data_IF_667621132152
#
_entry.id   IF_667621132152
#
_cell.length_a   1.000
_cell.length_b   1.000
_cell.length_c   1.000
_cell.angle_alpha   90.00
_cell.angle_beta   90.00
_cell.angle_gamma   90.00
#
_symmetry.space_group_name_H-M   'P 1'
#
loop_
_entity.id
_entity.type
_entity.pdbx_description
1 polymer ?
#
# COMPACT_ATOMS: atom_id res chain seq x y z
N UNK A 1 -3.10 11.38 8.51
CA UNK A 1 -3.69 9.84 9.06
C UNK A 1 -3.14 9.02 7.75
N UNK A 2 -2.79 7.45 7.88
CA UNK A 2 -2.70 6.56 7.28
C UNK A 2 -3.85 5.66 7.20
N UNK A 3 -4.95 5.19 6.39
CA UNK A 3 -5.47 4.16 6.83
C UNK A 3 -5.65 3.46 5.32
N UNK A 4 -6.03 1.97 5.60
CA UNK A 4 -6.12 0.93 4.90
C UNK A 4 -7.55 0.22 4.99
N UNK A 5 -8.27 -0.33 4.28
CA UNK A 5 -9.53 -0.80 3.97
C UNK A 5 -9.34 -1.88 3.04
N UNK A 6 -9.52 -3.31 3.39
CA UNK A 6 -9.87 -4.43 2.64
C UNK A 6 -11.35 -3.98 2.03
N UNK A 7 -10.99 -3.94 0.67
CA UNK A 7 -12.31 -3.82 0.12
C UNK A 7 -13.16 -5.63 -0.10
N UNK A 8 -11.97 -6.27 -0.67
CA UNK A 8 -12.66 -7.86 -1.25
C UNK A 8 -11.11 -8.60 -1.75
N UNK A 9 -11.48 -9.83 -1.57
CA UNK A 9 -10.14 -10.72 -1.68
C UNK A 9 -10.35 -11.93 -2.33
N UNK A 10 -9.91 -12.66 -2.97
CA UNK A 10 -10.18 -13.96 -3.55
C UNK A 10 -9.11 -14.65 -3.49
N UNK A 11 -9.06 -15.78 -3.28
CA UNK A 11 -8.23 -17.17 -3.14
C UNK A 11 -7.97 -17.26 -1.40
N UNK A 12 -7.33 -18.57 -0.90
CA UNK A 12 -6.46 -18.72 -0.02
C UNK A 12 -5.60 -19.34 0.03
N UNK A 13 -4.76 -19.84 1.20
CA UNK A 13 -3.77 -20.72 1.27
C UNK A 13 -4.13 -21.89 0.70
N UNK A 14 -5.04 -22.74 0.52
CA UNK A 14 -5.27 -23.90 0.00
C UNK A 14 -5.24 -23.39 -2.14
N UNK A 15 -5.93 -22.05 -1.90
CA UNK A 15 -5.64 -21.53 -3.56
C UNK A 15 -4.42 -22.21 -3.84
N UNK A 16 -3.37 -21.24 -2.80
CA UNK A 16 -1.97 -21.05 -3.45
C UNK A 16 -1.15 -22.83 -3.73
N UNK A 17 -1.99 -23.78 -2.83
CA UNK A 17 -1.26 -25.28 -2.44
C UNK A 17 -1.76 -25.89 -3.81
N UNK A 18 -2.86 -25.81 -4.38
CA UNK A 18 -3.68 -26.45 -5.20
C UNK A 18 -3.36 -26.29 -6.76
N UNK A 19 -2.93 -24.56 -6.51
CA UNK A 19 -2.50 -24.06 -7.97
C UNK A 19 -0.76 -24.76 -8.65
N UNK A 20 -0.40 -24.97 -7.09
CA UNK A 20 1.30 -25.45 -7.18
C UNK A 20 1.30 -26.73 -7.51
N UNK A 21 0.15 -28.06 -6.64
CA UNK A 21 -0.28 -29.23 -7.10
C UNK A 21 -0.77 -29.53 -8.52
N UNK A 22 -1.29 -28.58 -8.99
CA UNK A 22 -1.49 -29.03 -10.42
C UNK A 22 -0.43 -29.83 -11.07
N UNK A 23 0.96 -29.48 -11.45
CA UNK A 23 1.73 -29.64 -11.74
C UNK A 23 2.23 -31.25 -11.75
N UNK A 24 1.76 -31.74 -10.77
CA UNK A 24 1.49 -33.07 -9.99
C UNK A 24 0.09 -33.96 -10.22
N UNK A 25 -0.78 -33.70 -10.61
CA UNK A 25 -2.06 -33.63 -10.88
C UNK A 25 -2.42 -34.14 -9.64
N UNK A 26 -2.40 -33.44 -8.49
CA UNK A 26 -3.06 -34.00 -7.26
C UNK A 26 -3.50 -32.57 -7.12
N UNK A 27 -4.43 -32.68 -5.69
CA UNK A 27 -5.39 -31.72 -5.08
C UNK A 27 -5.63 -31.77 -3.50
N UNK A 28 -5.33 -31.12 -2.85
CA UNK A 28 -4.92 -30.87 -1.31
C UNK A 28 -7.16 -30.39 -1.09
N UNK A 29 -7.23 -30.62 0.61
CA UNK A 29 -8.77 -30.31 0.95
C UNK A 29 -8.26 -29.44 2.17
N UNK A 30 -8.98 -29.08 3.05
CA UNK A 30 -9.04 -28.27 3.97
C UNK A 30 -8.69 -29.87 5.17
N UNK A 31 -7.92 -29.94 6.11
CA UNK A 31 -8.49 -30.71 7.27
C UNK A 31 -9.53 -31.01 8.05
N UNK A 32 -9.78 -31.72 8.87
CA UNK A 32 -11.27 -31.98 9.79
C UNK A 32 -11.50 -30.65 10.34
N UNK A 33 -10.46 -29.61 11.06
CA UNK A 33 -10.56 -28.14 11.68
C UNK A 33 -10.44 -27.02 10.70
N UNK A 34 -10.12 -27.05 9.56
CA UNK A 34 -10.29 -26.59 8.49
C UNK A 34 -9.13 -25.70 8.69
N UNK A 35 -8.00 -25.90 8.69
CA UNK A 35 -6.80 -25.62 8.53
C UNK A 35 -6.33 -26.50 7.12
N UNK A 36 -4.72 -25.90 6.92
CA UNK A 36 -3.84 -26.55 6.13
C UNK A 36 -3.15 -27.68 7.01
N UNK A 37 -3.04 -29.09 6.63
CA UNK A 37 -1.89 -30.04 6.79
C UNK A 37 -0.56 -29.38 6.53
N UNK A 38 0.02 -29.74 7.71
CA UNK A 38 1.03 -29.50 7.80
C UNK A 38 2.16 -29.70 6.70
N UNK A 39 1.97 -30.90 5.98
CA UNK A 39 2.73 -31.04 4.21
C UNK A 39 2.41 -29.41 3.30
N UNK A 40 1.08 -28.63 3.32
CA UNK A 40 1.06 -27.75 2.55
C UNK A 40 1.52 -26.83 3.18
N UNK A 41 0.94 -26.57 4.37
CA UNK A 41 2.10 -25.17 4.93
C UNK A 41 3.26 -24.91 4.88
N UNK A 42 3.85 -26.59 4.97
CA UNK A 42 5.68 -26.39 4.15
C UNK A 42 5.75 -26.07 2.72
N UNK A 43 4.71 -27.06 2.06
CA UNK A 43 4.76 -26.37 0.09
C UNK A 43 4.35 -24.62 0.19
N UNK A 44 3.80 -23.89 0.88
CA UNK A 44 3.72 -22.42 0.96
C UNK A 44 5.12 -22.05 1.28
N UNK A 45 5.35 -22.12 2.49
CA UNK A 45 7.04 -21.62 2.90
C UNK A 45 7.55 -22.03 1.96
N UNK A 46 7.91 -23.18 1.36
CA UNK A 46 8.93 -23.51 -0.12
C UNK A 46 8.70 -22.91 -0.89
N UNK A 47 7.66 -22.54 -1.50
CA UNK A 47 7.79 -21.90 -2.57
C UNK A 47 8.00 -20.23 -2.65
N UNK A 48 7.43 -19.97 -1.26
CA UNK A 48 7.93 -18.36 -0.87
C UNK A 48 9.35 -18.24 -0.81
N UNK A 49 9.62 -18.66 -0.08
CA UNK A 49 11.17 -19.01 0.02
C UNK A 49 12.21 -19.42 -1.55
N UNK A 50 11.37 -20.04 -1.69
CA UNK A 50 12.23 -20.14 -3.66
C UNK A 50 11.77 -19.55 -4.46
N UNK A 51 11.14 -18.49 -4.34
CA UNK A 51 10.57 -17.12 -5.31
C UNK A 51 9.65 -18.11 -6.19
N UNK A 52 9.12 -19.14 -6.04
CA UNK A 52 7.76 -20.12 -6.89
C UNK A 52 6.60 -18.55 -6.88
N UNK A 53 6.33 -17.94 -7.46
CA UNK A 53 4.96 -16.67 -7.32
C UNK A 53 4.25 -16.96 -8.05
N UNK A 54 4.13 -17.68 -9.23
CA UNK A 54 3.17 -18.49 -10.16
C UNK A 54 2.00 -18.79 -9.15
N UNK A 55 2.03 -19.81 -8.51
CA UNK A 55 0.72 -20.32 -7.46
C UNK A 55 0.12 -19.28 -6.73
N UNK A 56 1.02 -18.14 -5.90
CA UNK A 56 0.54 -16.95 -5.44
C UNK A 56 -0.44 -15.84 -6.37
N UNK A 57 -0.20 -16.00 -7.17
CA UNK A 57 -0.76 -14.73 -8.41
C UNK A 57 -2.20 -15.59 -8.89
N UNK A 58 -2.76 -16.77 -8.11
CA UNK A 58 -3.81 -17.18 -8.28
C UNK A 58 -5.03 -16.38 -6.47
N UNK A 59 -4.41 -15.67 -6.28
CA UNK A 59 -4.68 -14.89 -4.96
C UNK A 59 -5.16 -13.47 -5.36
N UNK A 60 -5.90 -12.70 -5.01
CA UNK A 60 -6.12 -11.22 -4.99
C UNK A 60 -6.42 -10.70 -3.84
N UNK A 61 -6.40 -9.52 -3.77
CA UNK A 61 -6.83 -8.74 -2.80
C UNK A 61 -7.35 -7.10 -3.14
N UNK A 62 -8.60 -6.77 -3.17
CA UNK A 62 -8.17 -4.99 -3.43
C UNK A 62 -8.42 -4.22 -2.14
N UNK A 63 -7.80 -3.43 -2.28
CA UNK A 63 -7.49 -2.46 -0.57
C UNK A 63 -8.05 -0.95 -1.28
N UNK A 64 -8.97 0.06 -0.24
CA UNK A 64 -8.80 1.48 -0.26
C UNK A 64 -7.93 1.62 0.60
N UNK A 65 -6.75 2.67 -0.12
CA UNK A 65 -5.97 3.19 1.12
C UNK A 65 -5.49 4.85 0.91
N UNK A 66 -5.94 5.31 2.15
CA UNK A 66 -5.26 6.78 2.27
C UNK A 66 -4.22 6.88 2.63
N UNK A 67 -3.29 7.52 2.18
CA UNK A 67 -2.61 7.96 2.50
C UNK A 67 -1.35 9.10 2.04
N UNK A 68 -0.29 9.64 2.87
CA UNK A 68 0.07 10.74 1.74
C UNK A 68 0.81 10.48 0.45
N UNK A 69 1.03 11.58 -0.44
CA UNK A 69 1.79 10.85 -1.79
C UNK A 69 3.44 10.33 -1.65
N UNK A 70 3.65 11.05 -0.75
CA UNK A 70 5.16 10.19 -0.95
C UNK A 70 5.02 8.85 -0.49
N UNK A 71 4.29 8.66 0.65
CA UNK A 71 4.13 6.87 0.68
C UNK A 71 3.75 6.27 -0.38
N UNK A 72 2.37 6.77 -0.50
CA UNK A 72 1.64 6.28 -1.92
C UNK A 72 2.43 5.87 -3.56
N UNK A 73 3.69 6.84 -3.30
CA UNK A 73 4.55 7.15 -4.51
C UNK A 73 5.89 6.08 -4.38
N UNK A 74 5.71 5.41 -3.10
CA UNK A 74 6.53 4.40 -2.61
C UNK A 74 5.98 3.16 -2.64
N UNK A 75 4.33 2.92 -2.25
CA UNK A 75 3.66 2.10 -2.71
C UNK A 75 3.90 1.42 -4.48
N UNK A 76 3.47 2.09 -5.07
CA UNK A 76 3.09 1.86 -6.53
C UNK A 76 4.44 1.64 -7.24
N UNK A 77 5.49 1.46 -6.65
CA UNK A 77 6.73 0.58 -7.30
C UNK A 77 6.59 -0.70 -7.18
N UNK A 78 5.82 -1.16 -6.81
CA UNK A 78 5.59 -3.02 -6.38
C UNK A 78 4.78 -3.32 -7.73
N UNK A 79 5.92 -4.05 -8.24
CA UNK A 79 5.70 -5.16 -10.05
C UNK A 79 4.35 -5.52 -10.02
N UNK A 80 3.44 -6.30 -8.70
CA UNK A 80 2.69 -6.44 -9.01
C UNK A 80 1.28 -6.21 -8.38
N UNK A 81 1.41 -5.11 -8.03
CA UNK A 81 0.49 -3.73 -7.80
C UNK A 81 -0.37 -3.69 -8.94
N UNK A 82 -2.06 -3.27 -8.92
CA UNK A 82 -2.45 -2.36 -9.42
C UNK A 82 -3.10 -1.31 -9.04
N UNK A 83 -3.40 -0.35 -9.35
CA UNK A 83 -3.66 1.09 -8.57
C UNK A 83 -4.42 2.11 -9.44
N UNK A 84 -5.13 2.49 -8.58
CA UNK A 84 -5.99 3.86 -9.15
C UNK A 84 -5.56 4.79 -8.44
N UNK A 85 -6.02 6.11 -8.48
CA UNK A 85 -5.92 7.40 -7.22
C UNK A 85 -6.87 8.22 -7.80
N UNK A 86 -7.23 9.09 -7.17
CA UNK A 86 -8.26 10.14 -6.89
C UNK A 86 -7.22 11.41 -8.14
N UNK A 87 -7.90 11.83 -9.17
CA UNK A 87 -7.45 12.68 -9.63
C UNK A 87 -7.62 14.19 -9.86
N UNK A 88 -6.78 14.75 -9.20
CA UNK A 88 -7.05 16.55 -9.54
C UNK A 88 -7.62 17.17 -10.26
N UNK A 89 -7.65 16.16 -11.70
CA UNK A 89 -8.08 16.48 -13.11
C UNK A 89 -9.94 16.28 -13.29
N UNK A 90 -10.31 15.54 -11.86
CA UNK A 90 -12.01 15.49 -11.94
C UNK A 90 -12.34 15.74 -10.76
N UNK A 91 -11.90 15.81 -9.69
CA UNK A 91 -11.70 16.34 -8.11
C UNK A 91 -11.63 17.42 -7.27
N UNK A 92 -12.37 18.63 -7.41
CA UNK A 92 -11.98 20.18 -7.27
C UNK A 92 -12.07 20.37 -5.68
N UNK A 93 -12.20 18.88 -4.59
CA UNK A 93 -12.66 18.59 -3.52
C UNK A 93 -11.20 19.38 -2.32
N UNK A 94 -11.26 20.17 -1.54
CA UNK A 94 -10.33 20.47 -0.68
C UNK A 94 -9.18 19.61 -0.32
N UNK A 95 -8.33 19.55 -1.28
CA UNK A 95 -6.83 19.00 -0.77
C UNK A 95 -6.52 18.87 0.77
N UNK A 96 -6.35 17.59 1.32
CA UNK A 96 -5.90 17.47 2.40
C UNK A 96 -4.45 17.43 2.63
N UNK A 97 -3.73 18.03 3.25
CA UNK A 97 -2.11 18.37 3.51
C UNK A 97 -2.03 17.11 4.78
N UNK A 98 -0.37 16.08 4.50
CA UNK A 98 -0.32 15.46 5.52
C UNK A 98 0.12 16.22 6.30
N UNK A 99 -0.35 15.97 7.97
CA UNK A 99 0.72 16.70 9.06
C UNK A 99 1.32 15.19 10.03
N UNK A 100 2.91 15.78 9.85
CA UNK A 100 3.53 14.69 10.88
C UNK A 100 3.26 14.68 12.77
N UNK A 101 2.73 13.72 13.29
CA UNK A 101 2.81 13.77 14.77
C UNK A 101 4.09 14.38 15.44
N UNK A 102 5.21 14.63 14.65
CA UNK A 102 6.77 14.94 15.17
C UNK A 102 7.51 14.95 14.09
N UNK A 103 8.32 15.99 13.91
CA UNK A 103 9.12 16.20 12.48
C UNK A 103 10.38 15.78 12.88
N UNK A 104 11.14 14.88 12.56
CA UNK A 104 11.90 13.98 12.61
C UNK A 104 13.42 14.84 12.00
N UNK A 105 14.58 14.87 12.80
CA UNK A 105 15.43 15.72 12.29
C UNK A 105 16.67 14.68 11.54
N UNK A 106 17.72 14.97 10.79
CA UNK A 106 18.24 14.30 9.69
C UNK A 106 19.51 13.91 10.54
N UNK A 107 19.20 12.60 10.30
CA UNK A 107 20.59 11.58 10.67
C UNK A 107 21.71 12.10 10.26
N UNK A 108 22.90 12.08 11.32
CA UNK A 108 24.25 12.76 11.06
C UNK A 108 25.09 11.88 10.28
N UNK A 109 24.74 10.76 10.43
CA UNK A 109 25.57 9.22 9.96
C UNK A 109 24.69 8.08 8.74
N UNK A 110 23.61 8.30 8.46
CA UNK A 110 22.78 7.57 7.57
C UNK A 110 22.26 8.96 6.73
N UNK A 111 22.60 8.44 5.27
CA UNK A 111 22.07 9.32 4.14
C UNK A 111 20.16 8.65 4.19
N UNK A 112 19.79 8.25 4.66
CA UNK A 112 18.25 7.64 4.63
C UNK A 112 18.11 7.52 6.21
N UNK A 113 18.47 7.71 7.28
CA UNK A 113 17.98 7.86 8.51
C UNK A 113 17.57 9.15 8.96
N UNK A 114 16.24 8.93 9.93
CA UNK A 114 15.85 10.47 10.90
C UNK A 114 16.69 10.59 12.26
N UNK A 115 16.62 11.42 12.88
CA UNK A 115 17.08 10.92 14.37
C UNK A 115 16.73 12.47 15.45
N UNK A 116 16.05 11.59 16.04
CA UNK A 116 15.67 12.96 17.01
C UNK A 116 14.26 13.76 16.89
N UNK A 117 13.60 14.47 17.53
CA UNK A 117 12.88 15.33 16.75
C UNK A 117 13.55 16.88 16.62
N UNK A 118 12.43 17.50 15.86
CA UNK A 118 12.97 19.05 15.42
C UNK A 118 11.83 20.09 15.51
N UNK A 119 11.68 21.05 16.84
CA UNK A 119 10.54 22.21 16.67
C UNK A 119 10.82 22.86 15.38
N UNK A 120 10.09 23.21 14.52
CA UNK A 120 10.06 23.84 13.31
C UNK A 120 9.33 24.91 13.50
N UNK A 121 8.67 25.13 14.52
CA UNK A 121 7.49 26.63 14.81
C UNK A 121 6.38 25.85 13.74
N UNK A 122 5.73 27.48 13.42
CA UNK A 122 4.50 27.24 12.58
C UNK A 122 4.63 27.38 11.53
N UNK A 123 4.66 25.69 11.06
CA UNK A 123 5.09 25.10 9.59
C UNK A 123 3.56 25.03 8.56
N UNK A 124 2.55 25.39 9.28
CA UNK A 124 1.10 25.32 9.01
C UNK A 124 0.62 26.21 8.13
N UNK A 125 1.26 27.56 8.04
CA UNK A 125 1.40 28.50 7.19
C UNK A 125 1.33 28.53 5.45
N UNK A 126 2.76 27.37 5.66
CA UNK A 126 2.77 27.09 3.53
C UNK A 126 2.07 26.05 3.32
N UNK A 127 1.44 25.26 4.10
CA UNK A 127 0.20 24.81 3.90
C UNK A 127 -1.13 25.28 3.67
N UNK A 128 -1.52 26.40 4.40
CA UNK A 128 -2.61 27.53 3.71
C UNK A 128 -1.72 28.17 2.71
N UNK A 129 -1.09 28.96 2.48
CA UNK A 129 -1.15 29.96 1.28
C UNK A 129 -1.63 28.66 0.13
N UNK A 130 -0.23 27.43 0.16
CA UNK A 130 -1.15 26.52 -0.86
C UNK A 130 -2.19 26.56 -1.26
N UNK A 131 -2.90 26.07 -0.35
CA UNK A 131 -4.48 26.02 -0.42
C UNK A 131 -5.02 27.48 -1.07
N UNK A 132 -4.94 28.27 -0.29
CA UNK A 132 -5.05 29.77 -0.78
C UNK A 132 -5.02 30.04 -2.76
N UNK A 133 -3.80 29.91 -2.58
CA UNK A 133 -2.97 30.35 -4.44
C UNK A 133 -3.82 28.96 -4.98
N UNK A 134 -4.38 27.53 -4.59
CA UNK A 134 -5.03 26.62 -5.34
C UNK A 134 -6.05 27.17 -5.51
N UNK A 135 -7.02 27.54 -4.74
CA UNK A 135 -8.43 28.34 -4.97
C UNK A 135 -8.28 29.73 -5.78
N UNK A 136 -7.32 30.00 -5.54
CA UNK A 136 -7.56 31.38 -6.58
C UNK A 136 -7.31 31.08 -8.08
N UNK A 137 -6.44 30.06 -8.07
CA UNK A 137 -6.26 29.69 -9.51
C UNK A 137 -7.54 28.68 -10.33
N UNK A 138 -7.77 27.95 -9.54
CA UNK A 138 -9.37 27.99 -9.87
C UNK A 138 -10.78 28.44 -10.13
N UNK A 139 -10.69 29.81 -8.83
CA UNK A 139 -11.84 30.83 -9.39
C UNK A 139 -10.98 31.87 -10.72
N UNK A 140 -9.85 31.59 -11.01
CA UNK A 140 -9.66 32.11 -12.44
C UNK A 140 -9.41 31.65 -13.60
N UNK A 141 -10.18 30.38 -13.29
CA UNK A 141 -10.78 29.32 -14.52
C UNK A 141 -9.62 28.62 -14.80
N UNK A 142 -7.88 28.49 -13.95
CA UNK A 142 -7.15 27.53 -14.15
C UNK A 142 -7.46 26.02 -13.73
N UNK A 143 -7.42 24.88 -14.89
CA UNK A 143 -7.53 23.51 -14.66
C UNK A 143 -6.86 23.17 -13.49
N UNK A 144 -7.36 22.51 -12.65
CA UNK A 144 -6.95 21.79 -11.33
C UNK A 144 -5.92 20.75 -11.52
#
# INVERSE_FOLDING_TARGET
>A
MIDVTLIDSMGSDLTVVNAARVSFNKKSDWDEDNTLTVSDSILISYLARHKHMSPFGHCFASFHVKAPIFVARQLVKHKFLRWNEVSRRYVDEKPEFYEPEAWRGRAKDKKQGSEGVVDIGDWEAANWVSLETYKELLEYGVAP
#
